data_IF_348204189260
#
_entry.id   IF_348204189260
#
_cell.length_a   1.000
_cell.length_b   1.000
_cell.length_c   1.000
_cell.angle_alpha   90.00
_cell.angle_beta   90.00
_cell.angle_gamma   90.00
#
_symmetry.space_group_name_H-M   'P 1'
#
loop_
_entity.id
_entity.type
_entity.pdbx_description
1 polymer ?
#
# COMPACT_ATOMS: atom_id res chain seq x y z
N UNK A 1 26.02 -55.53 -26.99
CA UNK A 1 26.33 -54.34 -26.71
C UNK A 1 25.99 -53.26 -27.91
N UNK A 2 25.52 -52.16 -28.14
CA UNK A 2 25.48 -51.10 -28.17
C UNK A 2 25.79 -49.53 -27.66
N UNK A 3 26.47 -48.64 -27.34
CA UNK A 3 27.09 -47.45 -26.88
C UNK A 3 25.77 -46.51 -26.96
N UNK A 4 25.41 -46.17 -26.24
CA UNK A 4 25.70 -44.76 -26.18
C UNK A 4 24.71 -43.28 -27.15
N UNK A 5 24.39 -41.87 -26.90
CA UNK A 5 25.26 -40.97 -25.97
C UNK A 5 24.07 -40.12 -24.92
N UNK A 6 24.29 -39.55 -24.01
CA UNK A 6 24.00 -38.78 -23.82
C UNK A 6 22.52 -37.74 -22.73
N UNK A 7 22.89 -37.75 -21.92
CA UNK A 7 22.38 -36.65 -20.91
C UNK A 7 21.93 -35.18 -21.26
N UNK A 8 20.17 -35.46 -21.37
CA UNK A 8 20.06 -33.98 -21.56
C UNK A 8 20.23 -33.26 -20.06
N UNK A 9 21.49 -32.45 -20.20
CA UNK A 9 22.08 -31.48 -18.30
C UNK A 9 20.11 -30.81 -18.71
N UNK A 10 19.41 -31.21 -17.81
CA UNK A 10 18.36 -30.04 -17.24
C UNK A 10 19.19 -28.93 -16.21
N UNK A 11 19.37 -27.58 -16.17
CA UNK A 11 19.85 -26.92 -15.25
C UNK A 11 19.23 -27.14 -13.96
N UNK A 12 20.07 -27.39 -12.92
CA UNK A 12 19.82 -28.00 -11.65
C UNK A 12 19.37 -26.98 -10.90
N UNK A 13 17.55 -27.48 -10.83
CA UNK A 13 16.77 -26.11 -9.87
C UNK A 13 17.05 -25.35 -8.87
N UNK A 14 17.96 -26.58 -8.13
CA UNK A 14 18.29 -26.03 -6.97
C UNK A 14 19.11 -24.54 -6.90
N UNK A 15 20.15 -24.03 -8.03
CA UNK A 15 20.95 -23.27 -7.63
C UNK A 15 19.90 -21.78 -8.53
N UNK A 16 19.32 -21.79 -8.80
CA UNK A 16 18.43 -20.84 -9.05
C UNK A 16 17.98 -20.12 -7.88
N UNK A 17 17.19 -21.24 -7.25
CA UNK A 17 16.11 -21.08 -5.93
C UNK A 17 16.98 -19.97 -5.10
N UNK A 18 17.90 -20.50 -4.89
CA UNK A 18 18.82 -19.98 -3.91
C UNK A 18 19.53 -18.62 -4.07
N UNK A 19 20.17 -18.39 -5.44
CA UNK A 19 19.83 -17.09 -5.92
C UNK A 19 18.89 -15.85 -5.49
N UNK A 20 17.90 -16.47 -5.93
CA UNK A 20 16.52 -15.34 -6.49
C UNK A 20 16.18 -15.50 -4.58
N UNK A 21 16.18 -16.13 -3.44
CA UNK A 21 15.69 -16.20 -2.13
C UNK A 21 16.66 -15.08 -1.80
N UNK A 22 17.97 -15.31 -1.17
CA UNK A 22 18.97 -14.16 -0.95
C UNK A 22 18.75 -13.12 -1.98
N UNK A 23 18.19 -12.56 -3.20
CA UNK A 23 17.70 -11.10 -3.70
C UNK A 23 16.85 -10.52 -3.05
N UNK A 24 15.74 -11.52 -3.01
CA UNK A 24 14.29 -10.70 -2.42
C UNK A 24 14.54 -10.44 -0.73
N UNK A 25 14.94 -11.41 0.10
CA UNK A 25 15.35 -10.98 1.29
C UNK A 25 16.48 -9.34 1.56
N UNK A 26 17.30 -9.77 0.55
CA UNK A 26 18.29 -8.40 0.37
C UNK A 26 16.82 -7.31 0.19
N UNK A 27 16.47 -7.16 -1.06
CA UNK A 27 15.48 -5.93 -1.72
C UNK A 27 14.32 -6.25 -0.50
N UNK A 28 13.62 -7.01 0.09
CA UNK A 28 12.98 -6.52 1.40
C UNK A 28 13.69 -5.33 2.44
N UNK A 29 15.02 -5.88 2.99
CA UNK A 29 15.55 -5.34 4.30
C UNK A 29 15.84 -4.20 3.53
N UNK A 30 16.54 -4.02 2.34
CA UNK A 30 16.66 -2.84 1.49
C UNK A 30 15.15 -1.44 1.48
N UNK A 31 14.13 -2.19 1.38
CA UNK A 31 12.55 -1.79 1.21
C UNK A 31 12.06 -1.24 2.45
N UNK A 32 12.24 -2.10 3.84
CA UNK A 32 12.42 -1.68 5.07
C UNK A 32 13.26 -0.78 5.60
N UNK A 33 14.25 -0.95 5.55
CA UNK A 33 15.46 0.61 5.42
C UNK A 33 14.71 2.00 4.99
N UNK A 34 14.17 1.74 3.73
CA UNK A 34 13.53 3.02 3.11
C UNK A 34 12.68 3.27 4.02
N UNK A 35 11.61 2.50 4.04
CA UNK A 35 10.16 3.06 4.02
C UNK A 35 10.47 3.48 5.54
N UNK A 36 11.22 2.51 6.68
CA UNK A 36 11.39 3.47 7.69
C UNK A 36 12.03 4.41 8.02
N UNK A 37 13.11 4.60 7.09
CA UNK A 37 13.98 5.95 7.31
C UNK A 37 12.91 6.81 6.84
N UNK A 38 12.38 6.93 5.66
CA UNK A 38 11.17 8.28 5.08
C UNK A 38 9.96 8.29 6.13
N UNK A 39 9.55 7.25 7.11
CA UNK A 39 8.51 7.48 8.21
C UNK A 39 8.68 7.92 9.57
N UNK A 40 10.26 7.42 9.80
CA UNK A 40 11.21 8.57 10.65
C UNK A 40 11.21 9.97 10.49
N UNK A 41 11.72 10.68 9.11
CA UNK A 41 11.69 11.94 8.56
C UNK A 41 10.50 12.65 8.79
N UNK A 42 9.34 12.01 8.42
CA UNK A 42 7.97 12.46 8.70
C UNK A 42 7.32 12.65 9.84
N UNK A 43 7.54 11.52 10.43
CA UNK A 43 7.18 11.72 11.83
C UNK A 43 7.62 12.79 12.49
N UNK A 44 9.39 13.24 12.52
CA UNK A 44 10.45 14.50 12.91
C UNK A 44 9.48 15.98 12.54
N UNK A 45 9.31 16.01 11.20
CA UNK A 45 8.36 16.53 10.31
C UNK A 45 7.50 17.20 11.15
N UNK A 46 6.48 16.36 10.89
CA UNK A 46 4.97 16.55 12.02
C UNK A 46 5.31 16.63 13.40
N UNK A 47 6.40 16.71 14.21
CA UNK A 47 6.62 16.87 15.62
C UNK A 47 7.01 18.28 15.67
N UNK A 48 7.93 18.67 13.99
CA UNK A 48 8.46 20.02 14.18
C UNK A 48 7.33 21.04 13.85
N UNK A 49 6.40 20.39 13.17
CA UNK A 49 5.37 21.48 12.55
C UNK A 49 4.11 21.53 14.08
N UNK A 50 3.95 20.85 14.69
CA UNK A 50 3.37 20.94 15.77
C UNK A 50 3.37 21.89 16.69
N UNK A 51 4.95 21.93 17.09
CA UNK A 51 5.49 22.62 18.67
C UNK A 51 5.58 23.99 17.61
N UNK A 52 5.43 24.20 16.38
CA UNK A 52 5.87 25.88 15.72
C UNK A 52 4.58 26.30 15.73
N UNK A 53 3.42 25.65 15.57
CA UNK A 53 2.27 26.09 15.73
C UNK A 53 1.93 26.33 17.31
N UNK A 54 2.45 25.66 17.84
CA UNK A 54 1.75 25.75 19.70
C UNK A 54 2.41 26.92 19.72
N UNK A 55 3.56 27.50 19.67
CA UNK A 55 4.27 28.17 19.87
C UNK A 55 4.11 29.72 19.23
N UNK A 56 3.49 29.30 17.91
CA UNK A 56 3.05 30.63 17.47
C UNK A 56 1.44 30.94 17.55
N UNK A 57 1.01 29.90 18.63
CA UNK A 57 -0.59 30.14 19.23
C UNK A 57 -1.39 29.88 18.14
N UNK A 58 -1.20 29.39 17.02
CA UNK A 58 -1.53 29.38 15.40
C UNK A 58 -2.42 27.73 15.88
N UNK A 59 -2.46 26.67 16.89
CA UNK A 59 -2.74 25.45 16.47
C UNK A 59 -4.49 25.11 17.40
N UNK A 60 -4.79 27.02 17.18
CA UNK A 60 -6.67 27.05 17.44
C UNK A 60 -7.34 26.90 15.89
N UNK A 61 -6.31 27.27 14.97
CA UNK A 61 -6.78 27.64 13.57
C UNK A 61 -7.01 26.79 12.98
N UNK A 62 -8.47 26.26 12.80
CA UNK A 62 -8.65 25.41 11.52
C UNK A 62 -7.67 24.39 10.58
N UNK A 63 -7.17 25.19 9.91
CA UNK A 63 -6.66 24.78 8.49
C UNK A 63 -5.21 24.58 8.99
N UNK A 64 -4.72 24.89 10.01
CA UNK A 64 -3.32 24.48 10.43
C UNK A 64 -3.49 22.83 11.13
N UNK A 65 -4.54 22.54 11.84
CA UNK A 65 -4.70 20.89 12.39
C UNK A 65 -4.69 19.90 11.37
N UNK A 66 -5.59 20.72 10.25
CA UNK A 66 -5.57 19.94 8.62
C UNK A 66 -4.23 19.48 8.50
N UNK A 67 -3.82 20.61 8.43
CA UNK A 67 -2.28 19.87 7.96
C UNK A 67 -1.86 19.18 8.22
N UNK A 68 -1.42 18.99 9.62
CA UNK A 68 -1.14 18.39 10.30
C UNK A 68 -1.91 16.41 10.38
N UNK A 69 -3.22 16.79 9.94
CA UNK A 69 -3.56 15.35 9.42
C UNK A 69 -3.19 14.80 8.37
N UNK A 70 -3.04 15.87 7.47
CA UNK A 70 -2.66 15.50 5.50
C UNK A 70 -1.09 14.87 5.97
N UNK A 71 -0.23 15.34 6.63
CA UNK A 71 0.79 14.74 6.62
C UNK A 71 0.69 13.37 7.85
N UNK A 72 0.02 13.40 8.39
CA UNK A 72 -0.42 12.06 9.12
C UNK A 72 -1.10 10.75 8.47
N UNK A 73 -1.16 11.14 7.60
CA UNK A 73 -2.16 10.32 6.65
C UNK A 73 -1.40 9.97 5.66
N UNK A 74 -0.32 11.02 5.46
CA UNK A 74 0.66 10.24 4.46
C UNK A 74 1.58 9.64 5.18
N UNK A 75 2.03 9.88 6.78
CA UNK A 75 2.77 8.67 7.56
C UNK A 75 2.03 7.25 7.33
N UNK A 76 0.25 7.13 7.69
CA UNK A 76 0.38 6.22 7.94
C UNK A 76 0.10 5.50 6.41
N UNK A 77 0.01 6.05 5.30
CA UNK A 77 -0.03 5.21 3.87
C UNK A 77 1.56 4.68 3.90
N UNK A 78 2.57 5.23 4.33
CA UNK A 78 4.03 4.62 4.22
C UNK A 78 3.58 3.01 4.96
N UNK A 79 3.61 3.40 6.38
CA UNK A 79 2.91 1.71 7.04
C UNK A 79 2.63 1.02 6.71
N UNK A 80 0.98 1.47 5.44
CA UNK A 80 0.10 0.51 4.87
C UNK A 80 0.77 -0.04 3.88
N UNK A 81 1.46 0.59 2.94
CA UNK A 81 2.42 0.56 1.79
C UNK A 81 3.43 -0.57 2.17
N UNK A 82 4.38 -0.61 3.56
CA UNK A 82 5.00 -1.52 4.02
C UNK A 82 4.95 -2.56 4.34
N UNK A 83 3.53 -2.99 4.77
CA UNK A 83 2.66 -3.51 5.53
C UNK A 83 2.27 -4.87 4.41
N UNK A 84 2.22 -4.04 2.75
CA UNK A 84 1.71 -4.68 2.10
C UNK A 84 2.71 -5.82 1.04
N UNK A 85 4.26 -4.53 1.20
CA UNK A 85 5.43 -4.89 0.59
C UNK A 85 5.89 -6.35 1.57
N UNK A 86 5.51 -6.58 3.06
CA UNK A 86 6.22 -7.48 3.49
C UNK A 86 5.13 -8.60 3.51
N UNK A 87 3.53 -8.12 3.11
CA UNK A 87 2.85 -9.49 3.00
C UNK A 87 2.96 -9.91 1.24
N UNK A 88 3.76 -9.63 0.91
CA UNK A 88 3.73 -10.01 -0.68
C UNK A 88 5.35 -11.13 -0.59
N UNK A 89 6.31 -10.83 0.15
CA UNK A 89 7.17 -11.40 0.50
C UNK A 89 7.03 -12.70 0.95
N UNK A 90 6.41 -12.51 2.42
CA UNK A 90 5.99 -14.04 3.43
C UNK A 90 4.53 -15.03 2.53
N UNK A 91 3.79 -14.25 1.83
CA UNK A 91 2.53 -15.21 1.51
C UNK A 91 2.93 -15.88 -0.29
N UNK A 92 3.23 -17.06 -0.31
CA UNK A 92 3.07 -17.99 -1.57
C UNK A 92 2.03 -18.15 -2.35
N UNK A 93 0.68 -17.77 -1.83
CA UNK A 93 -0.61 -17.83 -2.50
C UNK A 93 -0.96 -16.66 -3.19
N UNK A 94 -0.98 -16.59 -4.41
CA UNK A 94 -1.72 -15.68 -5.41
C UNK A 94 -2.61 -14.66 -5.21
N UNK A 95 -3.97 -15.74 -4.93
CA UNK A 95 -5.32 -15.45 -4.52
C UNK A 95 -5.47 -14.64 -2.82
N UNK A 96 -4.26 -14.83 -1.90
CA UNK A 96 -4.67 -14.18 -0.44
C UNK A 96 -3.65 -12.63 -1.06
N UNK A 97 -2.82 -12.89 -1.17
CA UNK A 97 -1.98 -11.59 -2.05
C UNK A 97 -3.20 -10.90 -2.47
N UNK A 98 -4.00 -11.16 -3.25
CA UNK A 98 -5.25 -9.76 -4.27
C UNK A 98 -6.35 -9.92 -2.90
N UNK A 99 -6.63 -10.61 -2.58
CA UNK A 99 -7.41 -10.23 -1.36
C UNK A 99 -6.86 -8.78 -0.29
N UNK A 100 -5.86 -9.17 0.25
CA UNK A 100 -4.80 -8.09 1.02
C UNK A 100 -5.04 -6.82 0.15
N UNK A 101 -4.21 -7.01 -1.37
CA UNK A 101 -4.31 -5.70 -1.71
C UNK A 101 -5.76 -4.97 -1.85
N UNK A 102 -6.71 -5.75 -2.43
CA UNK A 102 -8.22 -4.75 -2.30
C UNK A 102 -8.11 -4.73 -1.13
N UNK A 103 -8.60 -4.82 0.29
CA UNK A 103 -8.81 -4.75 1.68
C UNK A 103 -8.12 -3.44 1.88
N UNK A 104 -6.68 -3.22 1.35
CA UNK A 104 -5.51 -2.21 1.52
C UNK A 104 -6.32 -1.09 0.89
N UNK A 105 -6.89 -1.50 -0.64
CA UNK A 105 -7.14 -0.31 -1.31
C UNK A 105 -7.88 0.32 -0.71
N UNK A 106 -9.49 -0.41 -0.54
CA UNK A 106 -10.66 0.06 0.18
C UNK A 106 -11.00 0.99 1.02
N UNK A 107 -9.55 0.50 2.47
CA UNK A 107 -9.17 1.06 3.64
C UNK A 107 -8.70 2.77 2.85
N UNK A 108 -7.37 2.47 2.34
CA UNK A 108 -6.96 3.96 1.81
C UNK A 108 -8.12 4.95 1.01
N UNK A 109 -9.32 4.19 0.17
CA UNK A 109 -9.58 5.06 -0.34
C UNK A 109 -10.88 5.88 0.64
N UNK A 110 -11.08 4.87 1.34
CA UNK A 110 -11.72 5.05 2.73
C UNK A 110 -11.60 6.31 3.61
N UNK A 111 -9.92 6.29 3.70
CA UNK A 111 -9.18 7.23 4.30
C UNK A 111 -9.52 8.61 3.43
N UNK A 112 -9.02 8.49 2.11
CA UNK A 112 -9.25 9.67 1.07
C UNK A 112 -10.57 10.27 1.60
N UNK A 113 -11.60 9.37 1.48
CA UNK A 113 -13.08 10.16 1.31
C UNK A 113 -13.02 10.90 2.75
N UNK A 114 -12.92 10.55 3.82
CA UNK A 114 -12.85 10.85 5.49
C UNK A 114 -12.22 12.21 5.50
N UNK A 115 -11.27 12.62 4.56
CA UNK A 115 -10.62 13.98 4.62
C UNK A 115 -11.06 14.85 3.71
N UNK A 116 -12.16 14.21 2.78
CA UNK A 116 -12.34 14.99 1.47
C UNK A 116 -12.89 16.37 1.83
N UNK A 117 -12.19 17.68 1.26
CA UNK A 117 -13.49 18.79 1.68
C UNK A 117 -13.30 19.48 0.26
N UNK A 118 -14.24 20.12 0.40
CA UNK A 118 -14.40 20.72 -1.28
C UNK A 118 -13.69 22.31 -1.28
N UNK A 119 -13.41 22.51 -0.21
CA UNK A 119 -12.72 23.63 -0.01
C UNK A 119 -10.58 23.71 -0.34
N UNK A 120 -10.16 22.41 -0.72
CA UNK A 120 -8.81 21.88 -0.92
C UNK A 120 -9.31 21.99 -2.88
N UNK A 121 -10.06 22.34 -3.47
CA UNK A 121 -9.87 21.97 -4.81
C UNK A 121 -10.43 23.58 -5.76
N UNK A 122 -9.78 23.75 -6.49
CA UNK A 122 -9.84 25.68 -7.44
C UNK A 122 -11.09 25.80 -7.97
N UNK A 123 -11.46 24.65 -8.16
CA UNK A 123 -13.24 24.82 -8.28
C UNK A 123 -14.11 24.02 -7.56
N UNK A 124 -15.92 24.24 -7.90
CA UNK A 124 -16.69 23.49 -7.26
C UNK A 124 -16.56 21.93 -8.17
N UNK A 125 -16.71 22.43 -9.22
CA UNK A 125 -16.63 21.51 -10.76
C UNK A 125 -15.65 20.36 -10.55
N UNK A 126 -14.24 20.96 -9.75
CA UNK A 126 -12.77 19.75 -9.24
C UNK A 126 -13.37 18.88 -8.45
N UNK A 127 -13.91 19.80 -7.83
CA UNK A 127 -14.27 19.21 -6.15
C UNK A 127 -15.18 17.52 -6.56
N UNK A 128 -16.43 18.34 -7.42
CA UNK A 128 -17.25 17.45 -7.56
C UNK A 128 -16.95 16.47 -8.31
N UNK A 129 -15.87 16.31 -9.44
CA UNK A 129 -15.33 15.49 -10.16
C UNK A 129 -14.73 14.40 -9.24
N UNK A 130 -13.56 15.21 -8.69
CA UNK A 130 -12.78 14.26 -7.69
C UNK A 130 -13.62 13.40 -6.65
N UNK A 131 -15.22 13.66 -6.09
CA UNK A 131 -15.77 13.04 -5.72
C UNK A 131 -16.61 11.98 -6.49
N UNK A 132 -17.25 12.02 -7.82
CA UNK A 132 -17.41 11.10 -8.68
C UNK A 132 -16.21 10.08 -8.36
N UNK A 133 -14.77 10.58 -9.11
CA UNK A 133 -13.82 9.64 -9.27
C UNK A 133 -13.73 8.53 -7.96
N UNK A 134 -14.03 9.38 -6.95
CA UNK A 134 -13.48 8.26 -5.49
C UNK A 134 -14.68 7.09 -5.16
N UNK A 135 -16.01 7.97 -5.53
CA UNK A 135 -16.84 7.12 -5.72
C UNK A 135 -16.93 5.65 -6.92
N UNK A 136 -16.47 5.89 -7.93
CA UNK A 136 -16.53 5.06 -8.67
C UNK A 136 -15.57 4.04 -8.33
N UNK A 137 -14.08 4.66 -8.12
CA UNK A 137 -13.20 3.90 -7.47
C UNK A 137 -13.73 2.71 -6.39
N UNK A 138 -14.32 3.47 -5.48
CA UNK A 138 -14.95 2.48 -4.06
C UNK A 138 -15.88 1.64 -4.39
N UNK A 139 -16.74 2.05 -5.66
CA UNK A 139 -17.51 0.74 -5.82
C UNK A 139 -16.50 -0.19 -7.00
N UNK A 140 -16.15 0.25 -7.77
CA UNK A 140 -14.78 -0.93 -8.60
C UNK A 140 -14.14 -2.24 -7.79
N UNK A 141 -13.81 -1.41 -6.72
CA UNK A 141 -12.83 -1.94 -5.19
C UNK A 141 -13.93 -2.84 -4.80
N UNK A 142 -15.04 -2.44 -4.39
CA UNK A 142 -16.39 -3.12 -3.58
C UNK A 142 -16.85 -4.07 -4.45
N UNK A 143 -17.28 -4.28 -5.89
CA UNK A 143 -17.12 -4.85 -6.94
C UNK A 143 -16.25 -6.19 -7.27
N UNK A 144 -15.07 -5.78 -7.16
CA UNK A 144 -14.17 -6.72 -7.41
C UNK A 144 -14.01 -7.79 -6.25
N UNK A 145 -13.93 -6.89 -5.05
CA UNK A 145 -14.29 -8.01 -3.61
C UNK A 145 -15.66 -9.24 -3.33
N UNK A 146 -16.63 -8.49 -3.88
CA UNK A 146 -17.76 -9.07 -3.98
C UNK A 146 -17.63 -10.38 -5.25
N UNK A 147 -16.88 -9.90 -6.29
CA UNK A 147 -16.80 -11.19 -7.37
C UNK A 147 -16.05 -11.87 -7.03
N UNK A 148 -14.80 -11.75 -5.87
CA UNK A 148 -13.70 -12.53 -5.19
C UNK A 148 -14.46 -13.71 -4.10
N UNK A 149 -15.57 -12.64 -3.18
CA UNK A 149 -16.05 -13.60 -2.14
C UNK A 149 -16.58 -14.41 -2.85
N UNK A 150 -17.93 -14.01 -4.34
CA UNK A 150 -18.44 -15.63 -4.78
C UNK A 150 -17.93 -16.40 -5.33
N UNK A 151 -16.64 -16.13 -5.79
CA UNK A 151 -16.06 -17.38 -6.30
C UNK A 151 -15.61 -18.62 -5.43
N UNK A 152 -15.05 -17.79 -4.08
CA UNK A 152 -15.01 -18.51 -3.05
C UNK A 152 -15.71 -19.56 -1.80
N UNK A 153 -17.52 -19.04 -2.67
CA UNK A 153 -18.70 -19.79 -2.11
C UNK A 153 -18.68 -20.89 -2.83
N UNK A 154 -18.73 -20.82 -4.31
CA UNK A 154 -18.78 -21.73 -5.20
C UNK A 154 -17.77 -22.74 -5.50
N UNK A 155 -16.89 -22.99 -4.64
CA UNK A 155 -15.84 -23.64 -4.57
C UNK A 155 -16.03 -24.86 -3.18
N UNK A 156 -16.64 -24.36 -2.09
CA UNK A 156 -17.28 -25.35 -1.44
C UNK A 156 -18.22 -25.73 -1.05
N UNK A 157 -18.81 -25.53 -2.11
CA UNK A 157 -20.36 -26.23 -2.29
C UNK A 157 -20.09 -27.86 -3.55
#
# INVERSE_FOLDING_TARGET
MTDEPEGRDRPSPGRVTNVTNRFIHAAELVAAAVFALLFAIGVVDLIIQIVQAVQSGRITDPLVVIGFIDTGLLLLIIVEVYETVIAYTEESETRRIVRLVIYTGVIAMVRKTIIFRTGEYATTQDALLAAVAYTTLILGLGGLLLVERGHGKKLMS
#
